data_IF_358686917722
#
_entry.id   IF_358686917722
#
_cell.length_a   1.000
_cell.length_b   1.000
_cell.length_c   1.000
_cell.angle_alpha   90.00
_cell.angle_beta   90.00
_cell.angle_gamma   90.00
#
_symmetry.space_group_name_H-M   'P 1'
#
loop_
_entity.id
_entity.type
_entity.pdbx_description
1 polymer ?
#
# COMPACT_ATOMS: atom_id res chain seq x y z
N UNK A 1 17.80 26.72 3.15
CA UNK A 1 17.35 25.76 4.44
C UNK A 1 16.02 25.76 4.56
N UNK A 2 15.14 24.43 3.46
CA UNK A 2 13.97 24.92 4.45
C UNK A 2 13.67 23.96 5.60
N UNK A 3 13.07 23.95 6.71
CA UNK A 3 12.86 23.24 7.72
C UNK A 3 11.80 22.32 6.90
N UNK A 4 12.23 21.13 7.43
CA UNK A 4 11.62 19.54 7.35
C UNK A 4 10.78 19.34 8.05
N UNK A 5 9.29 20.03 7.18
CA UNK A 5 8.37 19.96 8.11
C UNK A 5 7.74 18.60 8.81
N UNK A 6 7.77 18.20 10.03
CA UNK A 6 7.47 16.89 11.05
C UNK A 6 6.85 16.25 10.17
N UNK A 7 7.25 15.17 9.87
CA UNK A 7 6.62 13.73 8.62
C UNK A 7 5.82 13.13 9.91
N UNK A 8 4.12 13.45 9.69
CA UNK A 8 3.38 12.57 10.53
C UNK A 8 2.82 11.21 10.29
N UNK A 9 3.17 10.67 10.94
CA UNK A 9 2.43 8.58 10.15
C UNK A 9 1.44 8.16 10.93
N UNK A 10 0.11 8.44 10.51
CA UNK A 10 -0.74 7.41 11.64
C UNK A 10 -1.23 6.13 10.57
N UNK A 11 -1.20 4.92 11.40
CA UNK A 11 -1.18 3.53 10.71
C UNK A 11 -2.80 3.69 11.16
N UNK A 12 -3.55 3.06 10.07
CA UNK A 12 -5.13 3.09 10.56
C UNK A 12 -5.45 1.64 10.10
N UNK A 13 -5.59 0.58 11.18
CA UNK A 13 -5.67 -0.78 11.22
C UNK A 13 -7.04 -0.89 10.66
N UNK A 14 -6.88 -1.84 9.84
CA UNK A 14 -8.49 -2.25 9.31
C UNK A 14 -8.51 -3.49 9.27
N UNK A 15 -8.64 -4.19 10.20
CA UNK A 15 -8.26 -5.77 10.66
C UNK A 15 -6.90 -6.27 10.57
N UNK A 16 -6.84 -7.72 9.15
CA UNK A 16 -5.49 -7.95 8.65
C UNK A 16 -4.43 -6.64 7.68
N UNK A 17 -5.00 -6.14 7.03
CA UNK A 17 -4.84 -4.94 6.26
C UNK A 17 -4.69 -3.22 7.29
N UNK A 18 -3.93 -2.60 6.51
CA UNK A 18 -3.52 -1.26 7.25
C UNK A 18 -3.01 -0.24 6.24
N UNK A 19 -4.21 0.72 6.11
CA UNK A 19 -4.20 1.94 5.33
C UNK A 19 -2.91 2.65 6.03
N UNK A 20 -2.33 4.06 5.89
CA UNK A 20 -1.87 5.11 6.20
C UNK A 20 -2.17 6.58 5.99
N UNK A 21 -2.17 7.19 6.98
CA UNK A 21 -2.54 8.77 6.76
C UNK A 21 -0.92 9.70 7.07
N UNK A 22 -0.59 9.94 5.82
CA UNK A 22 0.73 11.02 5.41
C UNK A 22 0.86 12.16 5.78
N UNK A 23 1.54 13.01 6.43
CA UNK A 23 1.12 14.39 6.51
C UNK A 23 2.53 14.77 6.45
N UNK A 24 2.83 16.02 5.73
CA UNK A 24 3.58 16.78 5.90
C UNK A 24 3.04 18.18 5.42
N UNK A 25 3.77 18.94 4.19
CA UNK A 25 2.88 20.18 3.39
C UNK A 25 1.49 19.82 3.05
N UNK A 26 1.26 18.42 2.48
CA UNK A 26 -0.21 18.05 2.78
C UNK A 26 -0.42 16.87 2.89
N UNK A 27 -1.33 16.02 2.87
CA UNK A 27 -1.88 14.73 3.68
C UNK A 27 -2.08 13.71 2.00
N UNK A 28 -1.56 12.55 2.59
CA UNK A 28 -1.66 11.94 1.53
C UNK A 28 -2.47 10.60 2.39
N UNK A 29 -3.60 9.46 1.46
CA UNK A 29 -3.82 8.60 1.72
C UNK A 29 -3.27 7.38 1.24
N UNK A 30 -2.70 6.64 1.83
CA UNK A 30 -1.52 4.93 1.16
C UNK A 30 -3.04 3.72 1.48
N UNK A 31 -3.08 3.29 0.80
CA UNK A 31 -4.07 2.44 0.28
C UNK A 31 -6.06 2.75 1.08
N UNK A 32 -6.90 1.83 0.56
CA UNK A 32 -8.32 1.94 1.40
C UNK A 32 -8.77 1.02 1.63
N UNK A 33 -8.02 0.20 1.99
CA UNK A 33 -9.00 -1.35 2.82
C UNK A 33 -9.73 -2.54 2.09
N UNK A 34 -10.57 -2.90 2.45
CA UNK A 34 -12.01 -3.37 2.44
C UNK A 34 -12.81 -2.71 1.90
N UNK A 35 -14.06 -3.16 1.49
CA UNK A 35 -15.13 -1.86 1.24
C UNK A 35 -15.36 -1.71 2.56
N UNK A 36 -16.11 -0.27 3.08
CA UNK A 36 -16.86 -0.23 3.96
C UNK A 36 -15.33 0.52 5.06
N UNK A 37 -14.48 0.25 5.05
CA UNK A 37 -13.31 1.06 5.40
C UNK A 37 -12.99 2.14 5.13
N UNK A 38 -13.54 3.58 4.59
CA UNK A 38 -13.55 4.76 4.32
C UNK A 38 -14.08 5.43 5.91
N UNK A 39 -14.96 4.45 6.52
CA UNK A 39 -15.76 5.02 7.59
C UNK A 39 -14.48 5.54 9.30
N UNK A 40 -13.91 4.32 8.94
CA UNK A 40 -12.60 4.22 10.14
C UNK A 40 -11.70 5.11 8.87
N UNK A 41 -11.27 5.26 8.25
CA UNK A 41 -10.19 6.42 7.37
C UNK A 41 -10.47 7.65 7.35
N UNK A 42 -12.03 7.75 7.36
CA UNK A 42 -12.03 9.24 7.62
C UNK A 42 -12.47 9.59 8.80
N UNK A 43 -12.72 8.90 9.84
CA UNK A 43 -13.04 8.79 11.19
C UNK A 43 -11.68 8.99 11.93
N UNK A 44 -10.75 8.70 11.14
CA UNK A 44 -9.31 8.83 12.09
C UNK A 44 -8.95 9.97 11.25
N UNK A 45 -8.92 10.43 10.23
CA UNK A 45 -8.67 11.68 9.48
C UNK A 45 -9.52 13.16 10.57
N UNK A 46 -10.51 12.90 10.72
CA UNK A 46 -11.12 14.00 11.30
C UNK A 46 -11.13 13.69 12.92
N UNK A 47 -10.23 12.56 13.95
CA UNK A 47 -9.76 12.37 14.81
C UNK A 47 -7.98 12.81 14.71
N UNK A 48 -7.49 13.05 14.04
CA UNK A 48 -6.46 14.53 13.70
C UNK A 48 -6.77 15.46 13.50
N UNK A 49 -7.77 15.99 13.57
CA UNK A 49 -8.35 17.23 13.40
C UNK A 49 -8.43 17.79 11.70
N UNK A 50 -7.95 17.03 10.54
CA UNK A 50 -8.27 17.31 9.23
C UNK A 50 -9.75 16.63 8.98
N UNK A 51 -10.05 17.46 7.55
CA UNK A 51 -10.93 17.46 7.11
C UNK A 51 -11.14 16.40 5.74
N UNK A 52 -12.01 15.86 4.97
CA UNK A 52 -12.02 15.25 4.17
C UNK A 52 -11.29 15.60 2.84
N UNK A 53 -11.72 16.64 2.51
CA UNK A 53 -10.86 17.61 1.25
C UNK A 53 -9.10 18.12 1.58
N UNK A 54 -9.16 17.87 2.67
CA UNK A 54 -7.46 18.27 3.14
C UNK A 54 -6.80 16.89 2.48
N UNK A 55 -7.13 16.20 2.58
CA UNK A 55 -6.70 14.79 1.59
C UNK A 55 -6.37 15.37 -0.21
N UNK A 56 -4.63 15.26 -0.59
CA UNK A 56 -4.73 16.00 -1.35
C UNK A 56 -4.57 15.06 -2.75
N UNK A 57 -3.78 13.30 -2.21
CA UNK A 57 -3.59 12.05 -2.91
C UNK A 57 -4.50 10.94 -2.53
N UNK A 58 -4.91 9.92 -3.14
CA UNK A 58 -4.91 8.69 -2.50
C UNK A 58 -4.22 7.56 -3.60
N UNK A 59 -3.07 6.93 -2.64
CA UNK A 59 -2.07 6.36 -3.55
C UNK A 59 -2.64 4.60 -3.23
N UNK A 60 -3.14 4.06 -4.39
CA UNK A 60 -3.30 2.64 -4.24
C UNK A 60 -2.25 1.74 -4.58
N UNK A 61 -1.66 0.88 -3.82
CA UNK A 61 -0.16 0.46 -3.51
C UNK A 61 -0.09 -0.84 -4.27
N UNK A 62 -1.64 -1.46 -5.05
CA UNK A 62 -2.09 -2.44 -6.17
C UNK A 62 -3.33 -2.53 -5.70
N UNK A 63 -3.67 -3.46 -6.63
CA UNK A 63 -5.39 -3.80 -7.22
C UNK A 63 -6.13 -5.03 -6.20
N UNK A 64 -5.58 -5.37 -5.39
CA UNK A 64 -6.56 -6.09 -4.56
C UNK A 64 -7.21 -5.45 -3.89
N UNK A 65 -8.47 -5.92 -3.24
CA UNK A 65 -9.96 -5.87 -2.93
C UNK A 65 -9.54 -5.02 -1.52
N UNK A 66 -8.50 -6.03 -1.05
CA UNK A 66 -7.96 -5.25 0.55
C UNK A 66 -7.57 -3.63 0.76
N UNK A 67 -6.61 -3.35 -0.45
CA UNK A 67 -6.07 -2.26 -0.50
C UNK A 67 -6.72 -0.96 -1.12
N UNK A 68 -7.49 -1.46 -3.09
CA UNK A 68 -8.55 -0.57 -2.85
C UNK A 68 -9.79 -0.61 -2.75
N UNK A 69 -10.04 -1.66 -1.88
CA UNK A 69 -11.65 -1.91 -1.93
C UNK A 69 -12.52 -0.48 -1.30
N UNK A 70 -12.34 0.96 -0.95
CA UNK A 70 -12.99 2.17 -0.55
C UNK A 70 -12.51 3.14 -1.17
N UNK A 71 -11.69 2.78 -2.39
CA UNK A 71 -10.97 3.78 -2.99
C UNK A 71 -12.18 4.64 -3.73
N UNK A 72 -13.21 4.13 -4.17
CA UNK A 72 -14.42 4.52 -4.64
C UNK A 72 -14.83 5.95 -3.73
N UNK A 73 -15.00 5.21 -2.59
CA UNK A 73 -16.08 6.01 -1.16
C UNK A 73 -14.85 7.17 -0.68
N UNK A 74 -13.73 6.48 -0.54
CA UNK A 74 -12.61 7.85 -0.48
C UNK A 74 -12.93 8.96 -1.63
N UNK A 75 -12.77 8.55 -3.03
CA UNK A 75 -12.39 9.78 -3.94
C UNK A 75 -13.32 10.30 -3.54
N UNK A 76 -14.63 10.26 -3.51
CA UNK A 76 -16.11 10.55 -3.40
C UNK A 76 -15.87 10.99 -2.22
N UNK A 77 -16.03 11.43 -1.32
CA UNK A 77 -15.99 12.17 0.20
C UNK A 77 -14.73 13.00 0.48
N UNK A 78 -13.16 12.64 -0.51
CA UNK A 78 -12.29 13.64 -0.38
C UNK A 78 -12.64 15.01 -1.44
N UNK A 79 -12.93 14.17 -2.47
CA UNK A 79 -12.14 14.94 -3.83
C UNK A 79 -10.65 14.94 -4.52
N UNK A 80 -10.15 13.79 -3.61
CA UNK A 80 -8.90 13.85 -3.56
C UNK A 80 -8.43 12.73 -5.10
N UNK A 81 -7.68 13.48 -5.95
CA UNK A 81 -7.35 12.26 -7.18
C UNK A 81 -7.00 10.79 -6.82
N UNK A 82 -7.19 10.10 -7.07
CA UNK A 82 -6.58 8.80 -7.40
C UNK A 82 -5.33 7.92 -8.54
N UNK A 83 -4.35 7.64 -7.41
CA UNK A 83 -3.27 7.31 -8.09
C UNK A 83 -2.85 5.78 -8.02
N UNK A 84 -2.34 5.17 -9.33
CA UNK A 84 -2.01 3.65 -9.26
C UNK A 84 -1.28 3.60 -10.72
N UNK A 85 -0.66 2.41 -10.37
CA UNK A 85 0.67 1.99 -11.20
C UNK A 85 -0.56 1.27 -12.80
N UNK A 86 -0.37 1.28 -13.98
CA UNK A 86 -1.37 1.55 -15.30
C UNK A 86 -1.69 0.28 -15.33
N UNK A 87 -0.60 -0.86 -14.88
CA UNK A 87 -0.88 -2.43 -14.96
C UNK A 87 -1.97 -2.90 -13.64
N UNK A 88 -1.71 -1.89 -12.97
CA UNK A 88 -3.18 -2.47 -11.85
C UNK A 88 -4.31 -2.10 -12.32
N UNK A 89 -4.44 -0.65 -13.23
CA UNK A 89 -5.94 -0.26 -13.14
C UNK A 89 -7.00 -0.88 -13.72
N UNK A 90 -6.57 -1.98 -14.58
CA UNK A 90 -7.54 -2.51 -14.87
C UNK A 90 -8.77 -3.36 -13.59
N UNK A 91 -7.93 -3.84 -11.99
CA UNK A 91 -8.52 -3.94 -11.71
C UNK A 91 -9.35 -3.18 -10.42
N UNK A 92 -9.00 -2.21 -10.66
CA UNK A 92 -9.67 -0.84 -9.88
C UNK A 92 -10.95 -0.64 -10.79
N UNK A 93 -10.53 -0.24 -12.11
CA UNK A 93 -11.67 -0.07 -12.95
C UNK A 93 -12.72 -0.89 -13.18
N UNK A 94 -12.70 -2.25 -12.84
CA UNK A 94 -13.67 -3.36 -13.18
C UNK A 94 -13.93 -4.06 -12.11
N UNK A 95 -13.65 -2.95 -10.51
CA UNK A 95 -13.60 -2.83 -8.93
C UNK A 95 -13.34 -4.88 -9.00
N UNK A 96 -12.15 -5.27 -9.35
CA UNK A 96 -12.30 -6.51 -9.54
C UNK A 96 -10.55 -6.80 -9.44
N UNK A 97 -10.25 -7.89 -8.53
CA UNK A 97 -8.61 -8.37 -8.42
C UNK A 97 -8.40 -10.02 -9.04
N UNK A 98 -7.48 -9.85 -9.76
CA UNK A 98 -7.10 -11.25 -10.29
C UNK A 98 -7.06 -12.19 -9.23
N UNK A 99 -7.00 -13.22 -9.54
CA UNK A 99 -6.71 -14.83 -9.27
C UNK A 99 -5.63 -14.48 -7.73
N UNK A 100 -5.35 -14.73 -6.77
CA UNK A 100 -4.56 -14.89 -5.97
C UNK A 100 -3.85 -16.34 -6.29
N UNK A 101 -2.69 -15.67 -6.82
CA UNK A 101 -1.11 -17.02 -6.70
C UNK A 101 -0.67 -17.45 -5.74
N UNK A 102 -0.73 -18.46 -5.31
CA UNK A 102 0.32 -18.90 -3.99
C UNK A 102 1.71 -19.27 -4.69
N UNK A 103 2.58 -18.61 -3.49
CA UNK A 103 4.03 -18.89 -3.50
C UNK A 103 4.95 -19.40 -3.15
N UNK A 104 4.14 -19.92 -2.00
CA UNK A 104 4.41 -20.43 -0.48
C UNK A 104 3.95 -21.71 -0.32
N UNK A 105 5.02 -22.64 0.65
CA UNK A 105 3.88 -24.18 1.41
C UNK A 105 2.89 -23.46 1.50
N UNK A 106 3.14 -22.28 2.93
CA UNK A 106 1.68 -21.67 3.45
C UNK A 106 0.29 -21.04 2.50
N UNK A 107 0.78 -20.32 1.67
CA UNK A 107 0.03 -20.00 0.79
C UNK A 107 -0.78 -21.14 -0.28
N UNK A 108 0.23 -22.23 -0.61
CA UNK A 108 -1.13 -23.45 -1.39
C UNK A 108 -1.54 -24.48 -0.18
N UNK A 109 -1.42 -24.14 1.26
CA UNK A 109 -1.65 -25.01 2.54
C UNK A 109 -3.45 -23.94 2.32
N UNK A 110 -3.24 -23.20 2.68
CA UNK A 110 -4.39 -21.88 2.83
C UNK A 110 -5.30 -22.07 1.52
N UNK A 111 -4.44 -22.02 0.20
CA UNK A 111 -5.62 -22.17 -1.07
C UNK A 111 -6.53 -23.31 -0.93
N UNK A 112 -6.25 -24.72 -0.29
CA UNK A 112 -6.67 -25.87 -0.08
C UNK A 112 -7.71 -25.52 0.61
N UNK A 113 -7.73 -25.28 1.73
CA UNK A 113 -8.82 -24.70 3.02
C UNK A 113 -9.83 -23.35 3.00
N UNK A 114 -9.72 -22.72 1.47
CA UNK A 114 -10.12 -21.24 1.48
C UNK A 114 -10.44 -21.23 0.32
N UNK A 115 -10.51 -21.98 -0.62
CA UNK A 115 -11.02 -22.43 -1.71
C UNK A 115 -12.55 -22.01 -2.39
N UNK A 116 -13.14 -20.81 -1.50
CA UNK A 116 -14.99 -20.72 -1.79
C UNK A 116 -14.81 -19.44 -2.50
N UNK A 117 -14.99 -19.53 -4.24
CA UNK A 117 -14.69 -18.92 -5.60
C UNK A 117 -15.90 -17.52 -5.63
N UNK A 118 -15.65 -16.51 -4.67
CA UNK A 118 -15.38 -15.16 -4.93
C UNK A 118 -14.27 -14.35 -5.09
N UNK A 119 -14.49 -14.21 -6.59
CA UNK A 119 -13.88 -13.00 -6.61
C UNK A 119 -14.16 -11.80 -5.76
N UNK A 120 -12.71 -11.19 -5.16
CA UNK A 120 -12.85 -9.99 -4.56
C UNK A 120 -13.30 -9.25 -5.02
N UNK A 121 -15.15 -8.55 -5.12
CA UNK A 121 -15.35 -7.43 -5.91
C UNK A 121 -15.21 -6.49 -5.25
N UNK A 122 -15.26 -5.38 -4.86
CA UNK A 122 -14.93 -4.08 -4.75
C UNK A 122 -15.81 -3.16 -5.51
N UNK A 123 -16.20 -2.05 -5.28
CA UNK A 123 -16.83 -0.64 -6.16
C UNK A 123 -15.73 -0.02 -7.18
N UNK A 124 -16.10 0.03 -8.68
CA UNK A 124 -15.11 0.14 -9.19
C UNK A 124 -15.09 1.52 -9.46
N UNK A 125 -13.80 2.01 -9.31
CA UNK A 125 -13.08 3.60 -9.21
C UNK A 125 -12.21 3.87 -11.17
N UNK A 126 -12.26 5.01 -11.08
CA UNK A 126 -11.17 5.39 -12.21
C UNK A 126 -10.33 5.99 -11.79
N UNK A 127 -8.79 5.37 -11.62
CA UNK A 127 -7.75 6.35 -11.26
C UNK A 127 -7.28 7.57 -11.87
N UNK A 128 -7.57 8.64 -11.63
CA UNK A 128 -7.00 9.85 -12.05
C UNK A 128 -5.98 9.57 -12.56
N UNK A 129 -4.64 9.41 -12.20
CA UNK A 129 -3.46 9.39 -12.73
C UNK A 129 -3.02 7.93 -12.41
N UNK A 130 -2.51 7.23 -13.74
CA UNK A 130 -1.74 6.16 -13.88
C UNK A 130 -0.14 6.59 -14.21
N UNK A 131 0.61 5.88 -13.58
CA UNK A 131 2.08 5.83 -13.47
C UNK A 131 3.05 4.73 -14.25
N UNK A 132 3.87 4.90 -14.75
CA UNK A 132 4.65 3.28 -15.50
C UNK A 132 5.92 3.17 -14.54
N UNK A 133 6.80 4.52 -14.14
CA UNK A 133 7.81 4.74 -13.72
C UNK A 133 7.69 5.97 -12.07
N UNK A 134 8.61 6.27 -11.76
CA UNK A 134 8.53 6.88 -10.58
C UNK A 134 8.35 8.07 -10.45
N UNK A 135 6.93 8.49 -9.78
CA UNK A 135 6.29 9.60 -9.40
C UNK A 135 6.40 10.34 -8.73
N UNK A 136 6.83 11.58 -8.59
CA UNK A 136 6.81 12.99 -7.71
C UNK A 136 5.92 13.29 -6.80
N UNK A 137 6.08 13.17 -5.41
CA UNK A 137 4.81 13.45 -4.19
C UNK A 137 4.77 14.67 -3.97
N UNK A 138 6.00 15.74 -4.25
CA UNK A 138 6.22 17.11 -4.06
C UNK A 138 4.83 18.27 -4.51
N UNK A 139 4.23 18.06 -5.12
CA UNK A 139 3.26 18.54 -6.03
C UNK A 139 1.90 18.61 -4.78
N UNK A 140 1.70 17.53 -4.02
CA UNK A 140 0.99 17.32 -3.03
C UNK A 140 1.76 17.17 -1.76
N UNK A 141 2.47 18.24 -1.75
CA UNK A 141 3.39 18.42 -0.33
C UNK A 141 4.00 17.59 0.21
N UNK A 142 4.25 16.46 -0.05
CA UNK A 142 4.87 15.48 0.58
C UNK A 142 6.50 15.36 -0.40
N UNK A 143 7.41 14.97 0.03
CA UNK A 143 8.67 14.90 0.49
C UNK A 143 8.95 13.49 -0.37
N UNK A 144 8.63 13.11 -1.28
CA UNK A 144 8.75 11.64 -1.28
C UNK A 144 8.30 11.04 -2.86
N UNK A 145 9.05 10.11 -3.27
CA UNK A 145 8.71 9.42 -4.38
C UNK A 145 7.33 8.39 -4.41
N UNK A 146 6.63 8.23 -5.47
CA UNK A 146 6.02 6.70 -5.56
C UNK A 146 6.76 5.67 -6.82
N UNK A 147 7.46 4.92 -5.83
CA UNK A 147 8.28 3.86 -7.10
C UNK A 147 7.68 2.49 -7.60
N UNK A 148 7.66 2.28 -8.86
CA UNK A 148 7.63 0.91 -9.18
C UNK A 148 7.95 0.10 -8.45
N UNK A 149 7.52 -0.99 -7.76
CA UNK A 149 8.07 -2.37 -7.24
C UNK A 149 7.31 -3.90 -7.48
N UNK A 150 7.28 -4.32 -8.35
CA UNK A 150 6.52 -5.04 -9.33
C UNK A 150 7.12 -6.33 -8.20
N UNK A 151 6.03 -7.21 -8.53
CA UNK A 151 6.25 -8.78 -7.53
C UNK A 151 5.32 -9.25 -7.44
N UNK A 152 4.52 -8.87 -6.02
CA UNK A 152 3.07 -8.91 -5.68
C UNK A 152 2.16 -9.17 -7.02
N UNK A 153 1.67 -8.12 -7.14
CA UNK A 153 1.51 -7.24 -8.63
C UNK A 153 2.24 -7.00 -9.40
N UNK A 154 1.57 -6.82 -11.11
CA UNK A 154 2.35 -6.30 -11.45
C UNK A 154 2.53 -5.00 -11.74
N UNK A 155 1.31 -3.77 -10.82
CA UNK A 155 1.36 -2.76 -10.45
C UNK A 155 1.53 -2.25 -9.35
N UNK A 156 2.48 -3.35 -8.49
CA UNK A 156 2.64 -3.23 -7.54
C UNK A 156 3.76 -2.00 -7.12
N UNK A 157 3.72 -0.90 -6.25
CA UNK A 157 3.93 0.32 -5.91
C UNK A 157 4.51 0.62 -4.83
N UNK A 158 5.64 1.25 -4.12
CA UNK A 158 5.95 1.33 -3.05
C UNK A 158 6.56 3.06 -2.85
N UNK A 159 5.94 3.77 -1.31
CA UNK A 159 6.23 5.29 -1.64
C UNK A 159 7.55 5.18 -0.47
N UNK A 160 8.27 5.76 -1.20
CA UNK A 160 9.30 6.26 -0.49
C UNK A 160 9.53 7.60 -0.08
N UNK A 161 9.74 8.00 1.60
CA UNK A 161 9.64 9.50 1.65
C UNK A 161 11.68 9.66 2.07
N UNK A 162 11.78 10.82 1.52
CA UNK A 162 12.94 11.37 1.87
C UNK A 162 13.42 11.64 3.39
N UNK A 163 12.24 11.32 4.07
CA UNK A 163 12.64 11.38 5.41
C UNK A 163 13.06 9.45 6.24
N UNK A 164 13.07 8.83 4.85
CA UNK A 164 13.56 7.38 5.13
C UNK A 164 12.74 6.29 5.49
N UNK A 165 11.49 6.90 5.68
CA UNK A 165 9.96 5.73 5.37
C UNK A 165 9.87 4.91 4.03
N UNK A 166 9.00 3.40 4.39
CA UNK A 166 9.15 3.44 2.88
C UNK A 166 7.46 2.36 3.18
N UNK A 167 6.52 3.06 2.72
CA UNK A 167 5.33 1.95 2.64
C UNK A 167 5.26 1.06 1.22
N UNK A 168 5.56 -0.09 1.37
CA UNK A 168 5.72 -1.24 0.77
C UNK A 168 4.89 -2.13 0.14
N UNK A 169 3.32 -2.23 0.69
CA UNK A 169 2.43 -2.73 0.16
C UNK A 169 2.61 -4.19 0.76
N UNK A 170 2.18 -5.15 -0.05
CA UNK A 170 2.55 -6.42 0.24
C UNK A 170 4.07 -7.12 -0.07
N UNK A 171 4.86 -6.80 -0.54
CA UNK A 171 6.32 -7.22 -0.47
C UNK A 171 6.79 -8.03 0.26
N UNK A 172 6.18 -7.93 1.76
CA UNK A 172 6.51 -8.38 3.22
C UNK A 172 4.95 -8.45 3.79
N UNK A 173 5.15 -10.00 4.02
CA UNK A 173 4.08 -10.20 4.99
C UNK A 173 4.63 -10.65 6.38
N UNK A 174 3.77 -10.88 7.66
CA UNK A 174 4.43 -11.56 8.77
C UNK A 174 4.73 -12.95 8.77
N UNK A 175 5.65 -13.68 9.04
CA UNK A 175 5.68 -15.04 9.17
C UNK A 175 4.90 -15.38 10.43
N UNK A 176 3.85 -16.16 10.32
CA UNK A 176 3.13 -16.93 11.22
C UNK A 176 3.96 -17.47 11.86
N UNK A 177 3.94 -17.98 13.65
CA UNK A 177 3.45 -16.79 14.62
C UNK A 177 4.69 -15.54 14.92
N UNK A 178 5.51 -15.69 14.46
CA UNK A 178 6.79 -14.89 15.19
C UNK A 178 6.70 -13.43 14.90
N UNK A 179 5.65 -12.72 13.42
CA UNK A 179 5.12 -11.78 13.36
C UNK A 179 6.53 -11.15 12.65
N UNK A 180 8.04 -11.58 12.41
CA UNK A 180 8.86 -11.16 11.81
C UNK A 180 9.16 -11.10 10.12
N UNK A 181 9.31 -10.05 9.32
CA UNK A 181 9.29 -10.11 8.14
C UNK A 181 9.29 -11.48 7.69
N UNK A 182 8.64 -11.73 6.53
CA UNK A 182 8.63 -12.75 5.44
C UNK A 182 8.07 -12.73 4.09
N UNK A 183 8.50 -13.28 2.78
CA UNK A 183 8.26 -13.23 1.81
C UNK A 183 5.91 -13.46 1.57
N UNK A 184 5.28 -12.57 1.11
CA UNK A 184 4.03 -13.14 0.67
C UNK A 184 3.51 -14.30 0.35
N UNK A 185 2.36 -14.47 0.85
CA UNK A 185 1.94 -15.89 0.79
C UNK A 185 1.58 -16.47 -0.75
N UNK A 186 0.46 -15.08 -1.46
CA UNK A 186 0.52 -14.84 -2.82
C UNK A 186 1.21 -14.14 -3.51
N UNK A 187 1.60 -14.23 -4.86
CA UNK A 187 2.21 -12.80 -5.59
C UNK A 187 2.02 -13.29 -7.42
N UNK A 188 1.75 -12.10 -7.74
CA UNK A 188 1.70 -12.79 -9.41
C UNK A 188 3.58 -13.40 -9.92
N UNK A 189 4.28 -12.59 -9.53
CA UNK A 189 5.94 -12.65 -9.75
C UNK A 189 6.72 -12.69 -9.13
N UNK A 190 6.52 -13.54 -8.08
CA UNK A 190 7.24 -13.43 -6.93
C UNK A 190 8.32 -13.07 -7.02
N UNK A 191 9.66 -14.08 -8.32
CA UNK A 191 11.24 -13.65 -8.20
C UNK A 191 11.29 -12.55 -8.56
N UNK A 192 10.28 -11.34 -8.62
CA UNK A 192 10.64 -9.80 -8.63
C UNK A 192 11.01 -9.36 -7.47
N UNK A 193 10.27 -9.79 -6.12
CA UNK A 193 9.79 -9.43 -5.28
C UNK A 193 11.33 -8.76 -4.39
N UNK A 194 12.39 -9.91 -4.15
CA UNK A 194 13.56 -9.49 -3.70
C UNK A 194 14.69 -8.45 -4.08
N UNK A 195 13.97 -7.98 -5.24
CA UNK A 195 14.43 -7.04 -6.08
C UNK A 195 14.06 -5.48 -5.75
N UNK A 196 12.57 -5.91 -5.87
CA UNK A 196 11.93 -4.91 -5.64
C UNK A 196 12.38 -4.22 -3.94
N UNK A 197 12.30 -5.30 -3.10
CA UNK A 197 12.42 -4.96 -1.74
C UNK A 197 14.17 -4.24 -1.76
N UNK A 198 14.62 -4.50 -2.02
CA UNK A 198 16.22 -4.42 -2.70
C UNK A 198 16.47 -2.82 -2.74
N UNK A 199 15.60 -2.29 -3.91
CA UNK A 199 15.41 -1.40 -4.56
C UNK A 199 14.91 -0.14 -3.65
N UNK A 200 14.02 -0.04 -2.78
CA UNK A 200 13.86 0.90 -2.48
C UNK A 200 14.18 0.74 -0.22
N UNK A 201 14.69 -0.37 -0.23
CA UNK A 201 15.22 -0.49 1.40
C UNK A 201 16.83 -0.38 1.15
N UNK A 202 17.25 0.39 0.74
CA UNK A 202 18.87 1.01 1.01
C UNK A 202 19.43 1.31 2.28
N UNK A 203 20.23 2.23 2.47
CA UNK A 203 21.20 2.72 3.81
C UNK A 203 20.42 3.90 4.26
N UNK A 204 19.29 4.75 3.24
CA UNK A 204 18.14 5.33 4.05
C UNK A 204 16.92 5.41 4.38
N UNK A 205 16.45 3.69 4.17
CA UNK A 205 15.68 3.38 4.80
C UNK A 205 15.70 3.23 6.16
N UNK A 206 14.67 3.62 7.32
CA UNK A 206 14.55 3.63 8.49
C UNK A 206 13.51 3.02 8.99
N UNK A 207 12.76 3.10 8.41
CA UNK A 207 11.34 2.33 8.73
C UNK A 207 10.26 2.24 7.48
N UNK A 208 9.77 0.23 8.09
CA UNK A 208 8.79 0.06 6.55
C UNK A 208 7.71 -0.44 7.22
N UNK A 209 6.15 -0.01 6.27
CA UNK A 209 5.41 0.05 6.67
C UNK A 209 4.60 -0.94 5.48
N UNK A 210 4.73 -2.48 5.66
CA UNK A 210 3.80 -3.17 4.88
C UNK A 210 2.28 -2.96 5.05
N UNK A 211 1.64 -3.18 3.77
CA UNK A 211 0.06 -3.55 3.71
C UNK A 211 -0.37 -4.08 5.06
N UNK A 212 0.10 -5.42 5.47
CA UNK A 212 -0.09 -6.40 6.30
C UNK A 212 1.26 -6.71 7.48
N UNK A 213 1.08 -6.15 8.66
CA UNK A 213 1.52 -6.19 9.73
C UNK A 213 2.30 -5.83 10.11
N UNK A 214 3.96 -5.32 10.60
CA UNK A 214 4.95 -3.86 10.72
C UNK A 214 4.59 -3.20 12.07
N UNK A 215 5.15 -1.92 12.21
CA UNK A 215 6.15 -1.88 11.02
C UNK A 215 7.34 -2.49 11.51
N UNK A 216 8.19 -2.37 10.41
CA UNK A 216 9.57 -3.16 10.63
C UNK A 216 10.73 -2.00 9.94
N UNK A 217 11.83 -2.15 11.08
CA UNK A 217 13.11 -1.81 10.51
C UNK A 217 13.81 -2.24 9.63
N UNK A 218 14.97 -1.73 8.86
CA UNK A 218 15.67 -1.72 8.11
C UNK A 218 16.41 -3.53 8.60
N UNK A 219 16.82 -2.91 9.84
CA UNK A 219 17.55 -4.17 10.56
C UNK A 219 16.84 -5.87 10.56
N UNK A 220 15.35 -5.41 10.62
CA UNK A 220 14.66 -6.38 11.32
C UNK A 220 14.36 -7.30 9.46
N UNK A 221 14.73 -6.56 8.01
CA UNK A 221 14.85 -7.28 6.89
C UNK A 221 16.49 -8.23 6.48
N UNK A 222 17.46 -8.27 7.53
CA UNK A 222 18.44 -8.87 7.58
C UNK A 222 18.32 -10.07 6.92
N UNK A 223 17.68 -10.88 7.51
CA UNK A 223 17.24 -12.11 7.46
C UNK A 223 16.66 -12.87 6.13
N UNK A 224 16.06 -11.71 5.70
CA UNK A 224 15.22 -11.71 4.55
C UNK A 224 15.94 -11.36 3.39
N UNK A 225 17.36 -10.54 3.31
CA UNK A 225 17.69 -9.70 2.27
C UNK A 225 19.34 -10.45 2.20
N UNK A 226 19.82 -11.45 3.50
CA UNK A 226 20.99 -12.49 3.48
C UNK A 226 19.84 -13.67 2.59
#
# INVERSE_FOLDING_TARGET
>A
MMYSADTMIKPVPLGFVTAYIVKQNGIILIDAGIPGSEEIILGTLKGLGFKPPDVSLIIITHGHQDHAGSAAALQEETGAPIICHSADAGYLENGKQGRLKPCSIVGYFLKFFFNRKKLSVFPPVHPDILIESPYDLRPYGISGMIVPTPGHTKGSVSIVLNSGERFIGDLIFPKIPSGKPGLPFWAEKPELIMDSIRNICDSTCTRIYPGHGGPYTYYDLYDLMS
#
